data_IF_898071425601
#
_entry.id   IF_898071425601
#
_cell.length_a   1.000
_cell.length_b   1.000
_cell.length_c   1.000
_cell.angle_alpha   90.00
_cell.angle_beta   90.00
_cell.angle_gamma   90.00
#
_symmetry.space_group_name_H-M   'P 1'
#
loop_
_entity.id
_entity.type
_entity.pdbx_description
1 polymer ?
#
# COMPACT_ATOMS: atom_id res chain seq x y z
N UNK A 1 1.07 10.47 -32.54
CA UNK A 1 0.52 9.71 -32.26
C UNK A 1 0.52 9.42 -30.54
N UNK A 2 1.53 9.51 -29.99
CA UNK A 2 1.52 9.90 -28.24
C UNK A 2 0.61 11.37 -28.06
N UNK A 3 1.14 12.58 -28.72
CA UNK A 3 0.91 13.73 -28.46
C UNK A 3 -0.64 13.95 -28.87
N UNK A 4 -1.33 13.47 -30.29
CA UNK A 4 -2.28 12.98 -30.39
C UNK A 4 -3.38 12.36 -29.40
N UNK A 5 -2.93 11.48 -28.66
CA UNK A 5 -3.53 10.39 -27.39
C UNK A 5 -3.22 11.30 -26.27
N UNK A 6 -2.45 12.24 -26.14
CA UNK A 6 -2.30 13.01 -25.23
C UNK A 6 -3.83 14.03 -25.28
N UNK A 7 -3.72 14.58 -26.41
CA UNK A 7 -4.36 15.86 -26.65
C UNK A 7 -6.14 15.52 -26.23
N UNK A 8 -6.17 14.03 -27.27
CA UNK A 8 -7.57 13.60 -26.89
C UNK A 8 -7.87 13.11 -25.72
N UNK A 9 -7.34 12.66 -24.87
CA UNK A 9 -7.38 12.21 -23.51
C UNK A 9 -7.58 13.90 -22.70
N UNK A 10 -6.62 14.58 -22.65
CA UNK A 10 -7.20 16.25 -22.05
C UNK A 10 -7.85 16.99 -22.61
N UNK A 11 -8.84 16.58 -23.65
CA UNK A 11 -10.30 17.30 -24.02
C UNK A 11 -10.95 17.31 -22.72
N UNK A 12 -11.50 18.97 -22.31
CA UNK A 12 -11.75 19.57 -21.55
C UNK A 12 -13.73 18.68 -22.01
N UNK A 13 -14.10 18.35 -22.56
CA UNK A 13 -15.22 17.65 -22.89
C UNK A 13 -15.33 16.25 -21.90
N UNK A 14 -14.15 15.69 -21.68
CA UNK A 14 -14.15 14.26 -21.27
C UNK A 14 -14.42 14.48 -19.62
N UNK A 15 -13.61 15.93 -18.92
CA UNK A 15 -13.26 16.12 -17.92
C UNK A 15 -14.34 16.90 -17.10
N UNK A 16 -14.53 18.30 -17.76
CA UNK A 16 -15.65 19.07 -17.49
C UNK A 16 -17.02 19.20 -17.74
N UNK A 17 -17.99 19.96 -16.97
CA UNK A 17 -19.34 20.07 -17.41
C UNK A 17 -19.54 20.88 -18.96
N UNK A 18 -20.08 21.26 -19.62
CA UNK A 18 -20.59 21.71 -20.37
C UNK A 18 -20.14 23.80 -20.29
N UNK A 19 -19.25 24.18 -21.17
CA UNK A 19 -18.87 25.31 -20.49
C UNK A 19 -17.65 26.18 -19.98
N UNK A 20 -17.10 24.79 -19.25
CA UNK A 20 -16.38 24.87 -18.42
C UNK A 20 -15.11 24.29 -19.25
N UNK A 21 -14.10 24.67 -18.46
CA UNK A 21 -12.46 23.86 -18.93
C UNK A 21 -11.16 24.28 -17.99
N UNK A 22 -10.14 23.79 -19.26
CA UNK A 22 -8.80 23.75 -17.77
C UNK A 22 -8.33 25.40 -17.57
N UNK A 23 -9.15 26.68 -17.97
CA UNK A 23 -8.75 27.97 -18.31
C UNK A 23 -9.43 28.79 -16.67
N UNK A 24 -10.55 28.01 -16.63
CA UNK A 24 -11.45 28.10 -15.07
C UNK A 24 -10.83 27.72 -14.15
N UNK A 25 -9.65 26.62 -13.89
CA UNK A 25 -8.59 26.25 -12.99
C UNK A 25 -7.31 27.00 -12.79
N UNK A 26 -7.28 28.12 -13.66
CA UNK A 26 -6.36 29.19 -13.19
C UNK A 26 -6.28 30.10 -11.76
N UNK A 27 -5.56 29.98 -11.04
CA UNK A 27 -5.59 31.18 -10.08
C UNK A 27 -6.04 32.37 -9.96
N UNK A 28 -7.17 32.78 -9.01
CA UNK A 28 -7.62 34.35 -10.09
C UNK A 28 -8.12 34.79 -8.38
N UNK A 29 -8.20 35.73 -8.72
CA UNK A 29 -8.71 36.35 -7.11
C UNK A 29 -8.86 35.85 -5.70
N UNK A 30 -7.21 35.36 -5.52
CA UNK A 30 -7.00 34.86 -4.30
C UNK A 30 -7.45 33.02 -4.07
N UNK A 31 -7.98 32.84 -5.18
CA UNK A 31 -8.66 31.76 -5.25
C UNK A 31 -7.13 30.85 -5.75
N UNK A 32 -7.03 30.13 -5.02
CA UNK A 32 -5.87 28.55 -5.63
C UNK A 32 -6.50 27.49 -5.86
N UNK A 33 -6.14 26.84 -6.86
CA UNK A 33 -6.71 25.63 -7.55
C UNK A 33 -5.75 24.38 -8.31
N UNK A 34 -5.45 22.89 -7.73
CA UNK A 34 -4.76 22.24 -8.36
C UNK A 34 -4.24 21.85 -9.31
N UNK A 35 -2.52 22.04 -9.50
CA UNK A 35 -1.84 22.25 -10.53
C UNK A 35 -1.54 20.64 -10.92
N UNK A 36 -0.85 20.12 -12.14
CA UNK A 36 -0.40 19.08 -12.27
C UNK A 36 0.96 19.36 -12.10
N UNK A 37 1.65 20.51 -12.06
CA UNK A 37 3.32 20.67 -11.48
C UNK A 37 3.22 20.21 -10.01
N UNK A 38 2.27 20.27 -9.18
CA UNK A 38 2.44 20.20 -7.65
C UNK A 38 2.86 18.65 -7.38
N UNK A 39 2.11 17.99 -8.50
CA UNK A 39 2.15 16.04 -7.90
C UNK A 39 3.98 15.83 -8.14
N UNK A 40 4.72 16.81 -8.80
CA UNK A 40 6.24 16.77 -8.62
C UNK A 40 6.66 16.49 -6.97
N UNK A 41 6.25 17.66 -6.57
CA UNK A 41 6.27 17.87 -4.31
C UNK A 41 6.35 15.68 -3.88
N UNK A 42 5.40 15.21 -4.61
CA UNK A 42 5.28 13.86 -3.88
C UNK A 42 6.67 13.11 -4.31
N UNK A 43 7.12 13.29 -5.08
CA UNK A 43 8.50 12.63 -5.18
C UNK A 43 9.80 12.49 -4.53
N UNK A 44 10.16 14.01 -4.07
CA UNK A 44 10.48 14.07 -2.92
C UNK A 44 10.05 13.50 -1.61
N UNK A 45 8.90 13.99 -1.34
CA UNK A 45 8.03 13.10 0.29
C UNK A 45 8.48 11.76 -0.65
N UNK A 46 7.75 11.06 -1.36
CA UNK A 46 8.30 9.49 -1.40
C UNK A 46 9.79 9.05 -0.78
N UNK A 47 10.95 9.58 -1.09
CA UNK A 47 12.09 9.81 -1.03
C UNK A 47 12.48 9.80 0.76
N UNK A 48 11.76 10.48 0.87
CA UNK A 48 11.85 11.09 2.88
C UNK A 48 11.25 9.91 3.39
N UNK A 49 9.66 9.14 2.76
CA UNK A 49 9.82 8.32 3.41
C UNK A 49 9.79 7.50 3.83
N UNK A 50 10.78 6.92 2.78
CA UNK A 50 11.73 5.81 2.53
C UNK A 50 12.78 6.31 3.75
N UNK A 51 13.79 7.22 4.31
CA UNK A 51 14.26 7.31 5.06
C UNK A 51 13.47 7.09 6.65
N UNK A 52 12.28 7.95 6.39
CA UNK A 52 11.54 7.96 7.88
C UNK A 52 10.85 6.17 8.40
N UNK A 53 10.92 5.39 7.09
CA UNK A 53 10.54 4.35 7.45
C UNK A 53 11.89 3.58 7.85
N UNK A 54 13.14 3.45 7.22
CA UNK A 54 14.46 2.72 7.71
C UNK A 54 14.97 3.27 9.33
N UNK A 55 14.64 4.70 9.49
CA UNK A 55 14.83 5.19 10.98
C UNK A 55 13.64 4.39 12.12
N UNK A 56 12.04 4.69 11.49
CA UNK A 56 11.22 3.57 11.65
C UNK A 56 11.09 2.75 12.49
N UNK A 57 11.52 1.83 11.31
CA UNK A 57 11.96 0.06 11.51
C UNK A 57 12.73 -0.41 12.69
N UNK A 58 14.05 0.56 12.61
CA UNK A 58 14.88 -0.02 13.54
C UNK A 58 14.67 0.76 14.98
N UNK A 59 13.92 1.71 15.31
CA UNK A 59 14.22 2.40 16.50
C UNK A 59 12.74 2.35 17.33
N UNK A 60 11.47 2.34 16.48
CA UNK A 60 10.20 1.78 16.94
C UNK A 60 9.25 0.51 16.61
N UNK A 61 9.91 0.13 15.41
CA UNK A 61 9.08 -1.48 15.32
C UNK A 61 9.69 -2.85 15.73
N UNK A 62 11.12 -2.01 15.80
CA UNK A 62 11.61 -3.12 16.17
C UNK A 62 11.93 -3.70 17.63
N UNK A 63 11.89 -2.39 18.64
CA UNK A 63 11.79 -3.20 20.10
C UNK A 63 10.39 -2.84 20.48
N UNK A 64 9.50 -2.47 20.06
CA UNK A 64 7.91 -2.65 19.83
C UNK A 64 7.80 -4.23 19.21
N UNK A 65 8.59 -5.09 18.36
CA UNK A 65 8.38 -6.22 18.13
C UNK A 65 8.82 -7.32 19.47
N UNK A 66 10.13 -6.81 19.88
CA UNK A 66 10.31 -7.49 21.09
C UNK A 66 9.08 -7.51 22.35
N UNK A 67 8.91 -6.38 22.64
CA UNK A 67 7.98 -6.19 23.81
C UNK A 67 6.66 -7.37 23.66
N UNK A 68 5.97 -7.22 21.89
CA UNK A 68 4.76 -8.04 21.34
C UNK A 68 5.01 -9.46 21.89
N UNK A 69 6.64 -9.70 22.26
CA UNK A 69 7.13 -11.76 22.20
C UNK A 69 7.28 -11.78 20.42
N UNK A 70 7.59 -11.40 19.66
CA UNK A 70 7.68 -11.65 18.09
C UNK A 70 8.82 -12.17 18.36
N UNK A 71 9.18 -13.98 18.39
CA UNK A 71 9.90 -14.91 18.42
C UNK A 71 10.70 -15.10 17.00
N UNK A 72 11.77 -15.30 16.21
CA UNK A 72 12.38 -15.92 15.09
C UNK A 72 12.41 -17.11 16.00
N UNK A 73 11.77 -17.95 15.07
CA UNK A 73 12.24 -19.64 15.50
C UNK A 73 13.45 -19.56 14.69
N UNK A 74 14.64 -19.94 15.43
CA UNK A 74 15.86 -20.22 14.82
C UNK A 74 15.62 -21.55 13.57
N UNK A 75 16.31 -20.91 12.64
CA UNK A 75 15.97 -21.45 10.98
C UNK A 75 17.77 -22.56 11.25
N UNK A 76 17.05 -23.81 11.11
CA UNK A 76 18.25 -25.04 10.73
C UNK A 76 18.65 -24.61 9.49
N UNK A 77 20.01 -24.50 9.10
CA UNK A 77 21.00 -23.96 8.05
C UNK A 77 20.56 -25.65 7.32
N UNK A 78 20.97 -25.43 5.81
CA UNK A 78 20.33 -26.78 5.45
C UNK A 78 22.21 -27.01 5.25
N UNK A 79 22.35 -28.17 5.34
CA UNK A 79 24.04 -28.89 5.06
C UNK A 79 24.63 -28.50 4.02
N UNK A 80 25.70 -27.98 3.87
CA UNK A 80 26.41 -27.84 2.68
C UNK A 80 26.29 -29.06 1.61
N UNK A 81 25.79 -28.31 0.50
CA UNK A 81 25.76 -29.66 -0.52
C UNK A 81 25.82 -28.95 -1.76
N UNK A 82 26.98 -28.38 -2.67
CA UNK A 82 27.30 -28.36 -4.37
C UNK A 82 26.03 -28.39 -5.16
N UNK A 83 25.94 -29.62 -4.94
CA UNK A 83 24.82 -30.27 -6.37
C UNK A 83 23.28 -29.47 -5.96
N UNK A 84 23.33 -29.72 -4.79
CA UNK A 84 21.67 -29.59 -3.91
C UNK A 84 21.66 -28.07 -4.34
N UNK A 85 22.54 -27.27 -4.20
CA UNK A 85 22.31 -26.17 -4.05
C UNK A 85 22.30 -25.35 -4.99
N UNK A 86 23.57 -25.95 -6.14
CA UNK A 86 23.18 -25.71 -7.93
C UNK A 86 22.16 -26.27 -8.60
N UNK A 87 21.09 -26.97 -8.34
CA UNK A 87 19.75 -27.47 -8.61
C UNK A 87 18.36 -26.71 -8.17
N UNK A 88 18.92 -26.60 -6.63
CA UNK A 88 18.14 -25.06 -6.53
C UNK A 88 17.93 -24.04 -6.80
N UNK A 89 19.18 -23.18 -7.38
CA UNK A 89 19.58 -22.66 -7.75
C UNK A 89 18.98 -22.13 -9.46
N UNK A 90 19.27 -23.11 -9.83
CA UNK A 90 19.10 -22.89 -11.80
C UNK A 90 17.73 -23.91 -12.11
N UNK A 91 17.33 -24.48 -11.37
CA UNK A 91 16.53 -25.29 -12.02
C UNK A 91 14.99 -25.22 -10.88
N UNK A 92 15.00 -25.69 -9.59
CA UNK A 92 13.52 -25.57 -9.58
C UNK A 92 13.81 -25.65 -7.75
N UNK A 93 13.28 -24.64 -6.81
CA UNK A 93 12.76 -25.17 -5.59
C UNK A 93 11.99 -25.97 -4.83
N UNK A 94 11.32 -26.37 -5.85
CA UNK A 94 10.31 -27.90 -5.31
C UNK A 94 10.53 -28.59 -6.64
N UNK A 95 12.11 -29.75 -6.08
CA UNK A 95 12.14 -31.07 -7.36
C UNK A 95 10.91 -31.86 -6.90
N UNK A 96 10.52 -32.53 -8.27
CA UNK A 96 9.46 -33.64 -8.37
C UNK A 96 9.92 -34.78 -7.15
N UNK A 97 9.40 -36.16 -7.61
CA UNK A 97 9.85 -37.10 -6.62
C UNK A 97 11.06 -37.83 -7.38
N UNK A 98 10.98 -37.64 -8.92
CA UNK A 98 11.62 -38.14 -10.16
C UNK A 98 12.95 -37.51 -9.94
N UNK A 99 12.73 -35.80 -9.50
CA UNK A 99 14.19 -35.58 -9.72
C UNK A 99 14.89 -35.33 -8.11
N UNK A 100 14.26 -36.06 -6.99
CA UNK A 100 14.58 -36.23 -5.45
C UNK A 100 15.29 -37.62 -5.50
N UNK A 101 14.61 -38.47 -6.62
CA UNK A 101 15.16 -40.22 -7.00
C UNK A 101 16.88 -39.88 -7.41
N UNK A 102 16.99 -38.76 -8.58
CA UNK A 102 18.18 -38.92 -9.61
C UNK A 102 18.87 -37.96 -8.23
N UNK A 103 18.41 -36.64 -7.92
CA UNK A 103 19.60 -36.15 -6.88
C UNK A 103 19.88 -37.18 -5.63
N UNK A 104 19.43 -37.84 -5.01
CA UNK A 104 19.64 -39.48 -4.36
C UNK A 104 20.99 -39.86 -4.65
N UNK A 105 20.66 -40.38 -6.01
CA UNK A 105 21.50 -41.11 -6.93
C UNK A 105 23.07 -40.47 -6.94
N UNK A 106 23.02 -39.02 -7.49
CA UNK A 106 24.21 -38.19 -7.72
C UNK A 106 24.86 -37.82 -6.03
N UNK A 107 23.99 -37.79 -5.19
CA UNK A 107 24.91 -37.40 -3.71
C UNK A 107 25.04 -38.26 -3.27
N UNK A 108 24.70 -39.64 -3.11
CA UNK A 108 24.99 -40.47 -1.99
C UNK A 108 23.78 -40.38 -0.84
N UNK A 109 23.04 -39.45 -0.94
CA UNK A 109 22.12 -39.08 -0.22
C UNK A 109 21.03 -39.86 0.37
N UNK A 110 19.79 -40.37 0.97
CA UNK A 110 18.44 -40.34 0.79
C UNK A 110 17.57 -39.63 0.49
N UNK A 111 16.51 -39.89 -0.03
CA UNK A 111 15.55 -39.49 -0.41
C UNK A 111 15.01 -38.40 -0.04
N UNK A 112 14.77 -38.64 1.53
CA UNK A 112 14.44 -38.07 2.75
C UNK A 112 15.47 -37.15 3.33
N UNK A 113 16.82 -37.48 2.70
CA UNK A 113 17.84 -36.45 3.47
C UNK A 113 17.96 -35.40 2.00
N UNK A 114 17.56 -35.78 1.14
CA UNK A 114 17.10 -34.69 0.31
C UNK A 114 15.78 -33.71 -0.11
N UNK A 115 15.00 -34.27 0.49
CA UNK A 115 13.49 -33.77 0.28
C UNK A 115 13.67 -32.57 1.93
N UNK A 116 14.53 -33.27 3.17
CA UNK A 116 14.66 -32.34 3.99
C UNK A 116 16.07 -31.58 4.08
N UNK A 117 16.68 -31.33 2.60
CA UNK A 117 17.35 -30.29 2.72
C UNK A 117 17.07 -29.19 2.02
N UNK A 118 15.73 -29.67 0.76
CA UNK A 118 15.30 -28.30 -0.06
C UNK A 118 13.87 -27.56 0.86
N UNK A 119 13.66 -28.15 2.27
CA UNK A 119 12.70 -27.96 2.78
C UNK A 119 13.22 -26.94 3.80
N UNK A 120 14.46 -27.25 4.44
CA UNK A 120 15.34 -26.76 5.42
C UNK A 120 15.93 -25.10 4.49
N UNK A 121 16.30 -25.74 3.28
CA UNK A 121 16.88 -24.27 2.33
C UNK A 121 15.59 -23.14 1.87
N UNK A 122 14.41 -24.09 1.63
CA UNK A 122 12.87 -23.17 1.45
C UNK A 122 12.98 -22.23 2.58
N UNK A 123 13.24 -22.91 3.75
CA UNK A 123 12.88 -22.16 5.22
C UNK A 123 14.05 -20.93 5.06
N UNK A 124 14.71 -21.04 4.74
CA UNK A 124 16.18 -20.37 4.74
C UNK A 124 16.37 -18.87 4.06
N UNK A 125 15.25 -19.00 2.82
CA UNK A 125 15.43 -18.09 2.11
C UNK A 125 13.57 -17.19 2.13
N UNK A 126 12.71 -17.86 2.97
CA UNK A 126 11.35 -17.26 4.04
C UNK A 126 11.62 -15.98 4.25
N UNK A 127 11.28 -15.10 4.22
CA UNK A 127 11.01 -13.50 5.24
C UNK A 127 10.98 -13.27 6.99
N UNK A 128 11.65 -13.35 7.14
CA UNK A 128 11.77 -13.61 8.51
C UNK A 128 10.15 -12.41 9.40
N UNK A 129 10.08 -13.24 10.57
CA UNK A 129 8.87 -12.51 10.78
C UNK A 129 8.85 -10.95 11.45
N UNK A 130 10.43 -10.71 12.08
CA UNK A 130 10.50 -10.06 12.23
C UNK A 130 10.20 -8.73 11.32
N UNK A 131 11.21 -8.97 9.89
CA UNK A 131 10.64 -8.01 8.83
C UNK A 131 9.01 -7.74 8.56
N UNK A 132 8.42 -8.91 8.71
CA UNK A 132 7.12 -8.99 8.20
C UNK A 132 6.54 -7.99 9.39
N UNK A 133 6.69 -8.23 10.62
CA UNK A 133 5.84 -7.05 11.84
C UNK A 133 6.36 -5.90 11.30
N UNK A 134 7.97 -6.11 11.43
CA UNK A 134 8.20 -4.13 10.80
C UNK A 134 7.45 -3.67 9.76
N UNK A 135 7.25 -3.96 8.26
CA UNK A 135 6.47 -4.01 7.41
C UNK A 135 5.17 -3.34 8.03
N UNK A 136 4.31 -4.17 8.25
CA UNK A 136 3.28 -4.15 8.68
C UNK A 136 2.93 -3.00 9.81
N UNK A 137 3.99 -2.77 10.90
CA UNK A 137 4.10 -2.16 11.94
C UNK A 137 4.17 -0.19 11.19
N UNK A 138 5.00 -0.17 10.09
CA UNK A 138 5.01 0.70 9.30
C UNK A 138 4.12 1.25 8.53
N UNK A 139 3.00 0.79 8.02
CA UNK A 139 1.97 1.04 7.02
C UNK A 139 0.72 1.24 8.27
N UNK A 140 0.50 0.27 9.14
CA UNK A 140 0.09 0.23 10.26
C UNK A 140 -0.10 2.38 10.93
N UNK A 141 1.11 2.66 10.91
CA UNK A 141 1.21 3.89 11.67
C UNK A 141 0.99 4.74 10.26
N UNK A 142 1.19 4.64 9.24
CA UNK A 142 0.95 5.67 8.18
C UNK A 142 -0.47 5.95 8.22
N UNK A 143 -0.87 4.50 8.20
CA UNK A 143 -2.49 4.57 7.91
C UNK A 143 -3.72 5.27 8.90
N UNK A 144 -2.97 4.51 9.95
CA UNK A 144 -3.39 5.49 11.52
C UNK A 144 -3.38 6.86 11.23
N UNK A 145 -2.39 7.64 11.01
CA UNK A 145 -1.99 9.30 11.42
C UNK A 145 -2.79 9.76 9.87
N UNK A 146 -2.64 8.96 9.04
CA UNK A 146 -3.28 9.46 7.45
C UNK A 146 -5.26 9.98 7.83
N UNK A 147 -5.52 8.80 8.66
CA UNK A 147 -6.81 8.50 8.77
C UNK A 147 -7.37 9.97 10.04
N UNK A 148 -6.52 9.81 10.91
CA UNK A 148 -6.95 11.16 12.01
C UNK A 148 -6.35 12.80 11.08
N UNK A 149 -5.42 12.38 10.04
CA UNK A 149 -5.16 13.97 9.43
C UNK A 149 -6.50 14.10 8.61
N UNK A 150 -7.08 13.09 8.12
CA UNK A 150 -7.74 12.81 6.98
C UNK A 150 -8.79 13.56 7.75
N UNK A 151 -9.46 13.03 8.45
CA UNK A 151 -10.44 13.53 9.57
C UNK A 151 -10.43 14.83 10.01
N UNK A 152 -9.37 15.35 10.71
CA UNK A 152 -9.15 16.61 11.29
C UNK A 152 -9.46 17.72 10.29
N UNK A 153 -8.80 17.66 8.73
CA UNK A 153 -9.15 18.51 7.49
C UNK A 153 -10.46 18.31 7.08
N UNK A 154 -11.45 17.26 7.54
CA UNK A 154 -12.78 17.08 6.83
C UNK A 154 -13.70 17.37 7.71
N UNK A 155 -13.72 17.45 9.22
CA UNK A 155 -14.47 16.82 10.18
C UNK A 155 -15.51 18.74 10.33
N UNK A 156 -14.72 20.00 10.03
CA UNK A 156 -15.47 20.88 10.33
C UNK A 156 -16.32 21.19 8.71
N UNK A 157 -15.86 20.47 7.39
CA UNK A 157 -16.74 20.61 6.27
C UNK A 157 -18.14 19.68 6.45
N UNK A 158 -18.80 20.87 5.57
CA UNK A 158 -20.22 20.13 5.21
C UNK A 158 -20.06 18.56 4.31
N UNK A 159 -19.25 18.76 3.31
CA UNK A 159 -19.17 17.39 2.05
C UNK A 159 -19.06 16.51 3.04
N UNK A 160 -18.50 16.33 4.32
CA UNK A 160 -18.23 15.03 4.95
C UNK A 160 -19.10 14.33 5.35
N UNK A 161 -20.49 15.10 5.31
CA UNK A 161 -22.00 14.68 6.05
C UNK A 161 -22.84 14.78 5.14
N UNK A 162 -22.88 15.53 4.32
CA UNK A 162 -23.81 15.64 2.86
C UNK A 162 -23.31 15.78 2.13
N UNK A 163 -23.28 14.05 0.72
CA UNK A 163 -22.49 13.78 -0.39
C UNK A 163 -22.62 15.38 -1.59
N UNK A 164 -23.89 15.63 -1.31
CA UNK A 164 -24.54 17.05 -2.35
C UNK A 164 -23.30 17.74 -2.26
N UNK A 165 -22.81 18.43 -1.25
CA UNK A 165 -21.99 19.56 -1.16
C UNK A 165 -20.48 19.12 -2.04
N UNK A 166 -20.34 17.83 -2.01
CA UNK A 166 -18.94 17.69 -2.32
C UNK A 166 -18.79 17.55 -3.67
N UNK A 167 -20.28 18.12 -4.14
CA UNK A 167 -20.61 18.41 -6.07
C UNK A 167 -20.59 19.75 -6.20
N UNK A 168 -21.04 20.56 -5.16
CA UNK A 168 -21.44 21.68 -5.61
C UNK A 168 -20.37 22.88 -5.75
N UNK A 169 -20.61 23.58 -6.93
CA UNK A 169 -19.48 24.52 -7.49
C UNK A 169 -18.72 23.60 -8.93
N UNK A 170 -18.59 22.68 -8.36
CA UNK A 170 -17.39 21.34 -9.41
C UNK A 170 -17.62 22.10 -10.92
N UNK A 171 -16.58 21.75 -10.89
CA UNK A 171 -14.76 21.65 -11.19
C UNK A 171 -13.97 23.32 -10.34
N UNK A 172 -15.23 24.59 -10.55
CA UNK A 172 -14.35 25.76 -9.68
C UNK A 172 -14.50 25.61 -7.99
N UNK A 173 -13.51 24.52 -7.79
CA UNK A 173 -13.31 24.39 -6.14
C UNK A 173 -12.18 24.85 -5.32
N UNK A 174 -12.26 25.80 -4.67
CA UNK A 174 -10.56 26.45 -4.10
C UNK A 174 -10.14 25.02 -3.39
N UNK A 175 -9.28 24.96 -3.55
CA UNK A 175 -8.09 24.39 -2.75
C UNK A 175 -7.38 24.55 -1.14
N UNK A 176 -7.92 24.09 -0.58
CA UNK A 176 -7.49 24.36 0.96
C UNK A 176 -5.58 23.75 1.22
N UNK A 177 -5.37 24.19 2.03
CA UNK A 177 -3.70 23.74 2.41
C UNK A 177 -3.50 22.83 3.27
N UNK A 178 -4.65 22.36 3.91
CA UNK A 178 -4.79 20.63 4.19
C UNK A 178 -5.34 20.12 3.15
N UNK A 179 -5.87 19.99 2.30
CA UNK A 179 -5.98 19.61 1.22
C UNK A 179 -5.06 19.16 0.18
N UNK A 180 -3.86 20.16 -0.08
CA UNK A 180 -2.96 20.16 -0.48
C UNK A 180 -1.73 18.77 0.44
N UNK A 181 -1.49 19.24 1.52
CA UNK A 181 -0.49 18.72 2.00
C UNK A 181 -0.99 17.23 2.49
N UNK A 182 -2.40 16.79 2.31
CA UNK A 182 -3.29 15.51 2.62
C UNK A 182 -2.74 14.76 1.51
N UNK A 183 -3.23 15.52 -0.08
CA UNK A 183 -3.06 14.32 -1.29
C UNK A 183 -1.26 14.44 -1.51
N UNK A 184 -0.56 15.30 -1.12
CA UNK A 184 0.87 15.24 -1.51
C UNK A 184 1.80 13.86 -0.35
N UNK A 185 1.08 13.94 0.66
CA UNK A 185 1.62 12.95 1.35
C UNK A 185 1.00 11.61 1.34
N UNK A 186 -0.86 11.56 1.08
CA UNK A 186 -1.07 10.12 0.32
C UNK A 186 -0.21 9.56 -0.91
N UNK A 187 -0.31 10.93 -1.70
CA UNK A 187 0.63 10.23 -3.21
C UNK A 187 2.18 10.12 -2.73
N UNK A 188 2.93 10.43 -1.89
CA UNK A 188 4.43 10.34 -1.44
C UNK A 188 4.42 9.32 -0.60
N UNK A 189 3.46 8.76 0.11
CA UNK A 189 3.87 7.37 0.49
C UNK A 189 3.35 5.92 -0.58
N UNK A 190 2.31 6.02 -1.52
CA UNK A 190 2.19 5.39 -1.94
C UNK A 190 3.02 4.95 -3.25
N UNK A 191 3.95 6.63 -3.33
CA UNK A 191 5.47 6.37 -4.45
C UNK A 191 6.46 5.61 -3.68
N UNK A 192 6.18 5.66 -2.39
CA UNK A 192 7.55 4.90 -1.55
C UNK A 192 7.33 3.61 -1.25
N UNK A 193 6.27 3.39 -1.45
CA UNK A 193 5.61 1.90 -1.26
C UNK A 193 5.66 0.94 -2.59
N UNK A 194 5.72 2.14 -3.73
CA UNK A 194 5.62 1.52 -5.32
C UNK A 194 7.72 1.24 -5.19
N UNK A 195 8.75 2.24 -4.65
CA UNK A 195 9.89 2.12 -4.64
C UNK A 195 10.49 1.02 -3.90
N UNK A 196 9.99 0.56 -2.82
CA UNK A 196 10.02 -0.75 -1.85
C UNK A 196 9.78 -1.76 -2.40
N UNK A 197 8.68 -1.64 -3.19
CA UNK A 197 7.99 -3.01 -3.99
C UNK A 197 9.22 -4.34 -3.60
N UNK A 198 9.86 -3.93 -4.56
CA UNK A 198 11.69 -4.84 -4.85
C UNK A 198 11.92 -5.47 -3.58
N UNK A 199 12.34 -4.72 -2.38
CA UNK A 199 12.48 -4.71 -1.16
C UNK A 199 11.66 -5.41 -0.20
N UNK A 200 10.74 -5.17 0.13
CA UNK A 200 9.51 -5.75 0.45
C UNK A 200 9.23 -7.61 0.52
N UNK A 201 8.38 -8.23 1.48
CA UNK A 201 8.25 -9.41 1.71
C UNK A 201 6.76 -9.09 0.35
N UNK A 202 7.51 -10.13 -0.55
CA UNK A 202 6.76 -10.74 -1.35
C UNK A 202 5.83 -11.72 -0.92
N UNK A 203 4.45 -11.06 -0.56
CA UNK A 203 2.86 -12.15 -0.79
C UNK A 203 2.73 -13.00 -1.62
N UNK A 204 1.52 -13.89 -1.68
CA UNK A 204 0.73 -14.62 -2.76
C UNK A 204 0.18 -13.53 -3.62
N UNK A 205 0.04 -12.13 -3.16
CA UNK A 205 -0.92 -10.94 -3.52
C UNK A 205 -0.20 -9.86 -4.12
N UNK A 206 1.15 -10.38 -4.52
CA UNK A 206 2.53 -9.28 -4.81
C UNK A 206 1.90 -8.42 -6.05
N UNK A 207 1.67 -9.52 -7.12
CA UNK A 207 0.96 -8.56 -8.50
C UNK A 207 -0.10 -7.68 -8.28
N UNK A 208 -0.99 -8.54 -7.68
CA UNK A 208 -2.44 -7.54 -6.94
C UNK A 208 -2.02 -6.49 -6.32
N UNK A 209 -1.37 -6.74 -5.25
CA UNK A 209 -0.70 -5.35 -4.36
C UNK A 209 0.38 -4.15 -5.50
N UNK A 210 0.73 -4.47 -6.63
CA UNK A 210 1.64 -3.25 -7.17
C UNK A 210 0.66 -2.98 -8.27
N UNK A 211 -0.22 -3.58 -8.82
CA UNK A 211 -1.61 -3.17 -9.84
C UNK A 211 -2.65 -2.47 -8.52
N UNK A 212 -2.97 -2.48 -7.71
CA UNK A 212 -2.98 -1.79 -6.22
C UNK A 212 -2.30 -0.07 -6.49
N UNK A 213 -1.50 -0.32 -6.38
CA UNK A 213 -0.43 0.79 -5.62
C UNK A 213 0.05 1.75 -7.28
N UNK A 214 0.01 1.40 -8.13
CA UNK A 214 -0.25 1.84 -9.59
C UNK A 214 -1.50 2.53 -9.44
N UNK A 215 -2.39 1.94 -9.43
CA UNK A 215 -3.48 2.33 -9.88
C UNK A 215 -4.51 3.69 -8.45
N UNK A 216 -3.84 3.34 -7.57
CA UNK A 216 -4.22 4.41 -6.38
C UNK A 216 -3.28 5.78 -6.99
N UNK A 217 -2.09 5.37 -7.46
CA UNK A 217 -1.14 6.63 -7.93
C UNK A 217 -2.15 7.23 -8.72
N UNK A 218 -2.22 6.44 -10.11
CA UNK A 218 -2.77 6.73 -11.05
C UNK A 218 -4.56 7.75 -10.76
N UNK A 219 -5.15 7.15 -9.83
CA UNK A 219 -6.70 7.86 -9.50
C UNK A 219 -6.37 9.33 -8.55
N UNK A 220 -5.53 9.39 -7.66
CA UNK A 220 -4.96 10.30 -7.19
C UNK A 220 -4.16 11.36 -7.73
N UNK A 221 -3.70 11.32 -8.59
CA UNK A 221 -3.08 12.14 -9.61
C UNK A 221 -4.31 12.19 -10.70
N UNK A 222 -4.98 12.15 -11.23
CA UNK A 222 -6.19 12.38 -11.93
C UNK A 222 -7.16 13.02 -11.11
N UNK A 223 -7.35 12.56 -9.90
CA UNK A 223 -8.46 13.58 -8.95
C UNK A 223 -8.26 14.66 -8.87
N UNK A 224 -6.43 14.73 -8.46
CA UNK A 224 -5.85 16.26 -8.64
C UNK A 224 -5.87 17.04 -9.68
N UNK A 225 -5.41 16.50 -11.13
CA UNK A 225 -6.16 16.95 -12.10
C UNK A 225 -7.02 17.88 -12.18
N UNK A 226 -8.20 17.10 -12.46
CA UNK A 226 -9.19 17.73 -12.40
C UNK A 226 -10.02 18.31 -11.25
N UNK A 227 -9.27 18.48 -10.33
CA UNK A 227 -10.18 19.42 -8.77
C UNK A 227 -10.86 18.24 -8.54
N UNK A 228 -10.82 17.23 -8.47
CA UNK A 228 -11.81 16.41 -7.67
C UNK A 228 -11.15 16.26 -6.31
N UNK A 229 -11.16 17.46 -5.84
CA UNK A 229 -10.47 17.01 -4.39
C UNK A 229 -11.12 16.87 -3.06
N UNK A 230 -11.95 17.18 -2.89
CA UNK A 230 -13.37 16.97 -2.09
C UNK A 230 -13.59 15.44 -2.18
N UNK A 231 -13.65 14.78 -3.56
CA UNK A 231 -14.54 13.11 -3.67
C UNK A 231 -13.07 12.58 -3.16
N UNK A 232 -11.88 13.18 -3.84
CA UNK A 232 -10.72 12.67 -3.32
C UNK A 232 -10.33 12.45 -2.06
N UNK A 233 -10.08 13.58 -1.24
CA UNK A 233 -9.92 13.26 0.20
C UNK A 233 -11.04 12.74 0.75
N UNK A 234 -12.36 12.49 0.67
CA UNK A 234 -12.99 11.34 1.29
C UNK A 234 -12.98 10.11 1.27
N UNK A 235 -12.37 10.10 -0.55
CA UNK A 235 -11.92 8.44 -1.07
C UNK A 235 -10.79 8.06 -0.34
N UNK A 236 -9.74 8.79 0.01
CA UNK A 236 -8.77 8.40 0.86
C UNK A 236 -8.95 8.26 2.08
N UNK A 237 -9.17 8.55 2.54
CA UNK A 237 -10.51 9.22 4.27
C UNK A 237 -10.77 7.64 4.44
N UNK A 238 -12.00 7.62 3.56
CA UNK A 238 -12.57 6.29 3.88
C UNK A 238 -11.75 4.50 3.78
N UNK A 239 -10.76 4.66 2.61
CA UNK A 239 -10.00 3.87 2.27
C UNK A 239 -8.54 3.60 3.44
N UNK A 240 -8.05 4.75 4.52
CA UNK A 240 -7.60 4.62 5.19
C UNK A 240 -8.23 3.64 6.56
N UNK A 241 -9.37 4.21 6.45
CA UNK A 241 -10.41 3.89 7.83
C UNK A 241 -10.39 2.27 8.14
N UNK A 242 -10.38 1.43 6.73
CA UNK A 242 -10.05 -0.04 6.89
C UNK A 242 -8.39 -0.37 7.24
N UNK A 243 -8.00 0.22 6.31
CA UNK A 243 -6.02 -0.11 5.81
C UNK A 243 -5.37 -0.69 7.41
N UNK A 244 -5.53 0.69 8.53
CA UNK A 244 -5.17 0.08 9.85
C UNK A 244 -5.42 -0.83 10.77
N UNK A 245 -6.82 -0.84 10.37
CA UNK A 245 -7.16 -2.07 10.98
C UNK A 245 -6.61 -3.52 10.81
N UNK A 246 -6.13 -3.66 9.33
CA UNK A 246 -5.71 -4.67 8.72
C UNK A 246 -4.31 -4.66 8.61
N UNK A 247 -3.50 -3.99 8.80
CA UNK A 247 -2.30 -4.39 9.40
C UNK A 247 -2.21 -4.07 10.70
N UNK A 248 -2.89 -3.88 11.81
CA UNK A 248 -2.95 -4.26 12.79
C UNK A 248 -3.00 -5.48 13.18
N UNK A 249 -3.98 -6.09 12.53
CA UNK A 249 -4.56 -7.75 12.45
C UNK A 249 -3.22 -8.47 12.11
N UNK A 250 -2.56 -8.06 11.04
CA UNK A 250 -1.23 -8.82 10.73
C UNK A 250 -0.10 -8.50 11.98
N UNK A 251 0.33 -7.32 12.41
CA UNK A 251 0.82 -7.40 13.77
C UNK A 251 0.56 -8.25 14.85
N UNK A 252 -0.71 -8.22 15.37
CA UNK A 252 -1.17 -9.45 16.25
C UNK A 252 -1.08 -10.62 16.04
N UNK A 253 -0.99 -11.10 14.45
CA UNK A 253 -0.62 -12.26 14.02
C UNK A 253 0.72 -12.38 14.07
N UNK A 254 1.25 -11.42 13.33
CA UNK A 254 3.19 -12.02 13.78
C UNK A 254 3.48 -12.12 15.02
N UNK A 255 2.89 -11.52 16.14
CA UNK A 255 3.01 -11.56 17.40
C UNK A 255 2.69 -13.38 18.14
N UNK A 256 1.92 -13.64 17.30
CA UNK A 256 0.88 -14.54 17.97
C UNK A 256 -0.40 -14.83 18.61
N UNK A 257 -0.72 -13.85 18.86
CA UNK A 257 -1.88 -13.19 19.65
C UNK A 257 -3.39 -13.45 18.67
N UNK A 258 -3.38 -14.36 18.93
CA UNK A 258 -4.79 -15.06 17.85
C UNK A 258 -5.72 -14.43 17.92
N UNK A 259 -6.32 -14.21 19.66
CA UNK A 259 -7.78 -13.56 19.37
C UNK A 259 -7.38 -12.30 19.68
N UNK A 260 -6.61 -11.53 19.57
CA UNK A 260 -6.80 -10.41 19.00
C UNK A 260 -6.73 -9.93 17.83
N UNK A 261 -5.89 -10.87 17.13
CA UNK A 261 -5.84 -10.74 15.46
C UNK A 261 -7.18 -11.14 14.44
N UNK A 262 -8.15 -12.11 15.46
CA UNK A 262 -9.32 -12.53 15.21
C UNK A 262 -10.62 -11.09 15.36
N UNK A 263 -10.30 -10.58 16.68
CA UNK A 263 -11.17 -9.30 16.79
C UNK A 263 -11.19 -8.42 15.91
N UNK A 264 -9.82 -7.93 15.91
CA UNK A 264 -9.72 -6.95 14.78
C UNK A 264 -10.10 -7.03 13.52
N UNK A 265 -9.51 -8.17 13.30
CA UNK A 265 -9.76 -8.54 11.58
C UNK A 265 -11.59 -8.49 11.52
N UNK A 266 -12.27 -8.82 12.33
CA UNK A 266 -13.83 -9.14 12.07
C UNK A 266 -14.03 -7.03 12.44
N UNK A 267 -13.37 -6.66 13.25
CA UNK A 267 -13.83 -4.82 12.85
C UNK A 267 -13.22 -4.60 11.70
N UNK A 268 -12.24 -4.80 11.06
CA UNK A 268 -11.75 -4.67 9.74
C UNK A 268 -12.73 -5.25 8.80
N UNK A 269 -13.35 -6.35 8.88
CA UNK A 269 -13.82 -6.74 7.71
C UNK A 269 -15.43 -5.99 7.60
N UNK A 270 -16.09 -5.45 9.53
CA UNK A 270 -17.42 -4.39 9.50
C UNK A 270 -16.82 -3.30 8.74
N UNK A 271 -15.88 -2.63 9.39
CA UNK A 271 -15.72 -1.06 8.63
C UNK A 271 -15.35 -1.24 6.97
N UNK A 272 -14.60 -2.22 6.36
CA UNK A 272 -14.60 -2.41 4.61
C UNK A 272 -15.92 -2.52 4.07
N UNK A 273 -16.43 -3.28 5.13
CA UNK A 273 -18.28 -3.41 4.18
C UNK A 273 -19.09 -2.39 4.24
N UNK A 274 -19.16 -1.27 5.66
CA UNK A 274 -19.65 -0.51 5.12
C UNK A 274 -19.13 1.02 4.95
N UNK A 275 -17.99 0.95 4.81
CA UNK A 275 -17.34 1.97 4.36
C UNK A 275 -16.75 1.54 2.45
N UNK A 276 -16.62 0.82 1.83
CA UNK A 276 -16.14 0.55 0.48
C UNK A 276 -17.45 -0.13 0.08
N UNK A 277 -18.31 -1.11 0.35
CA UNK A 277 -19.85 -1.72 -0.48
C UNK A 277 -20.99 -1.10 0.29
N UNK A 278 -21.39 -0.30 1.62
CA UNK A 278 -22.58 0.41 1.40
C UNK A 278 -22.41 1.67 1.38
N UNK A 279 -21.74 2.79 1.76
CA UNK A 279 -21.33 4.08 1.96
C UNK A 279 -20.93 4.49 0.41
N UNK A 280 -19.91 3.99 0.24
CA UNK A 280 -19.20 4.53 -1.22
C UNK A 280 -20.16 4.21 -2.37
N UNK A 281 -20.80 3.19 -2.79
CA UNK A 281 -22.09 2.55 -3.71
C UNK A 281 -23.32 3.32 -3.70
N UNK A 282 -23.35 3.10 -2.58
CA UNK A 282 -25.06 3.82 -2.02
C UNK A 282 -25.58 5.21 -1.21
N UNK A 283 -24.49 5.58 -0.91
CA UNK A 283 -24.64 6.95 -0.36
C UNK A 283 -24.99 8.20 -0.97
N UNK A 284 -25.73 7.86 -2.09
CA UNK A 284 -26.48 8.98 -3.41
C UNK A 284 -27.30 9.45 -2.89
N UNK A 285 -28.14 9.30 -1.70
CA UNK A 285 -29.36 9.54 -1.00
C UNK A 285 -29.19 10.80 -0.36
#
# INVERSE_FOLDING_TARGET
MLSELSERFWQERLWFPEGLGWADLEDRDGRVYAKARDLWVALPISLLFLIIRQIFERTVATPLASLLGVRETARLKAPHNPTLESYYCNVTKNPTQSSVSSLSKQTGSSERQVQRWFRRRRNQDRPSLLKKFREASWRFVFYLLAFIAGLAALIDKPWLYELKEMWEGFPVLTLLPSQYWYYMIELGFYGSLLFSVASDVKRKDFKEQIVHHVATILLISFSWCVNYIRAGTLIMLVHDSSDYFLESAKMFNYAGWRNACNYIFIVFAAVFIVTRLVIFPFGKK
#
